data_IF_230884095770
#
_entry.id   IF_230884095770
#
_cell.length_a   1.000
_cell.length_b   1.000
_cell.length_c   1.000
_cell.angle_alpha   90.00
_cell.angle_beta   90.00
_cell.angle_gamma   90.00
#
_symmetry.space_group_name_H-M   'P 1'
#
loop_
_entity.id
_entity.type
_entity.pdbx_description
1 polymer ?
#
# COMPACT_ATOMS: atom_id res chain seq x y z
N UNK A 1 6.40 -12.90 -4.57
CA UNK A 1 5.02 -11.65 -4.40
C UNK A 1 5.90 -10.45 -3.65
N UNK A 2 6.26 -9.76 -3.66
CA UNK A 2 6.43 -8.35 -2.54
C UNK A 2 5.97 -7.86 -1.53
N UNK A 3 4.46 -7.53 -2.38
CA UNK A 3 3.56 -7.19 -1.70
C UNK A 3 2.73 -6.90 -2.33
N UNK A 4 1.38 -6.24 -2.13
CA UNK A 4 0.12 -5.41 -2.51
C UNK A 4 0.32 -4.18 -2.54
N UNK A 5 0.37 -2.92 -3.45
CA UNK A 5 0.32 -2.24 -3.62
C UNK A 5 -0.92 -1.08 -3.82
N UNK A 6 -1.18 -0.27 -2.87
CA UNK A 6 -2.41 0.61 -3.00
C UNK A 6 -2.23 1.97 -2.28
N UNK A 7 -2.87 3.05 -2.45
CA UNK A 7 -3.18 4.14 -1.55
C UNK A 7 -3.88 3.84 -0.50
N UNK A 8 -4.25 5.12 0.44
CA UNK A 8 -4.67 5.01 1.30
C UNK A 8 -5.24 7.11 1.55
N UNK A 9 -6.30 7.29 1.84
CA UNK A 9 -6.88 8.81 2.21
C UNK A 9 -6.78 8.97 3.47
N UNK A 10 -6.22 10.07 4.08
CA UNK A 10 -5.68 10.71 5.17
C UNK A 10 -6.64 11.75 5.79
N UNK A 11 -8.17 12.11 6.40
CA UNK A 11 -8.74 13.13 6.27
C UNK A 11 -8.12 14.04 6.91
N UNK A 12 -7.66 15.56 6.30
CA UNK A 12 -7.01 16.42 7.20
C UNK A 12 -8.12 17.78 7.04
N UNK A 13 -8.48 17.78 8.26
CA UNK A 13 -9.79 18.42 9.00
C UNK A 13 -9.05 20.02 9.25
N UNK A 14 -7.78 20.63 9.70
CA UNK A 14 -7.60 21.93 9.85
C UNK A 14 -6.41 22.17 8.55
N UNK A 15 -6.72 21.40 7.44
CA UNK A 15 -6.05 21.54 6.14
C UNK A 15 -6.34 23.34 5.94
N UNK A 16 -4.88 24.03 5.60
CA UNK A 16 -4.90 25.81 5.15
C UNK A 16 -5.86 26.18 4.41
N UNK A 17 -6.65 26.82 4.71
CA UNK A 17 -7.64 27.25 3.29
C UNK A 17 -6.56 27.71 2.19
N UNK A 18 -5.70 28.11 1.98
CA UNK A 18 -4.71 28.25 1.14
C UNK A 18 -4.56 26.92 0.14
N UNK A 19 -4.42 25.54 0.97
CA UNK A 19 -4.30 24.56 0.74
C UNK A 19 -5.53 23.81 0.02
N UNK A 20 -6.43 23.98 0.56
CA UNK A 20 -7.80 23.36 0.85
C UNK A 20 -8.37 23.02 -0.92
N UNK A 21 -8.18 23.87 -1.71
CA UNK A 21 -8.63 23.45 -2.76
C UNK A 21 -8.14 22.08 -3.43
N UNK A 22 -6.21 22.34 -3.47
CA UNK A 22 -5.48 20.78 -4.09
C UNK A 22 -5.69 19.68 -2.99
N UNK A 23 -6.08 19.72 -2.17
CA UNK A 23 -6.11 19.04 -1.42
C UNK A 23 -7.46 17.90 -0.87
N UNK A 24 -8.14 18.56 -1.90
CA UNK A 24 -9.83 18.31 -1.72
C UNK A 24 -10.11 17.84 -3.32
N UNK A 25 -9.97 16.48 -3.39
CA UNK A 25 -10.68 15.88 -4.89
C UNK A 25 -12.35 16.02 -4.51
N UNK A 26 -13.19 16.00 -5.95
CA UNK A 26 -14.55 16.31 -6.23
C UNK A 26 -15.60 15.42 -5.61
N UNK A 27 -14.92 14.07 -5.56
CA UNK A 27 -15.97 13.28 -5.01
C UNK A 27 -15.54 13.14 -3.57
N UNK A 28 -14.40 13.36 -2.83
CA UNK A 28 -14.04 13.03 -1.39
C UNK A 28 -14.69 14.20 -0.68
N UNK A 29 -14.75 15.28 -1.25
CA UNK A 29 -15.36 16.45 -0.60
C UNK A 29 -14.73 17.24 0.70
N UNK A 30 -13.84 16.46 1.17
CA UNK A 30 -13.20 16.73 2.06
C UNK A 30 -11.30 16.82 2.04
N UNK A 31 -10.77 17.58 1.97
CA UNK A 31 -8.91 17.50 2.23
C UNK A 31 -8.52 16.21 2.70
N UNK A 32 -7.54 15.26 2.00
CA UNK A 32 -6.83 14.38 2.41
C UNK A 32 -5.44 14.61 2.21
N UNK A 33 -4.61 13.92 2.77
CA UNK A 33 -3.52 13.18 2.20
C UNK A 33 -3.33 11.66 2.28
N UNK A 34 -2.53 11.71 0.68
CA UNK A 34 -2.62 10.10 0.53
C UNK A 34 -1.00 9.23 1.19
N UNK A 35 -1.33 7.81 1.42
CA UNK A 35 -0.43 7.35 2.24
C UNK A 35 -0.32 6.16 0.80
N UNK A 36 1.14 5.71 -0.18
CA UNK A 36 1.06 4.94 -0.84
C UNK A 36 1.98 3.68 -0.22
N UNK A 37 1.27 2.74 -0.21
CA UNK A 37 2.24 1.62 0.83
C UNK A 37 2.01 0.57 0.08
N UNK A 38 3.24 -0.20 0.01
CA UNK A 38 2.93 -1.94 -0.33
C UNK A 38 3.36 -2.78 1.06
N UNK A 39 2.25 -4.04 1.28
CA UNK A 39 1.98 -4.41 2.64
C UNK A 39 1.69 -5.74 2.03
N UNK A 40 2.32 -7.22 2.65
CA UNK A 40 2.56 -8.52 2.72
C UNK A 40 0.93 -8.92 3.26
N UNK A 41 0.95 -10.42 3.06
CA UNK A 41 -0.26 -10.77 3.80
C UNK A 41 -0.28 -10.84 5.18
N UNK A 42 1.43 -11.12 5.94
CA UNK A 42 1.11 -10.45 7.40
C UNK A 42 1.24 -9.46 8.25
N UNK A 43 0.51 -8.68 7.43
CA UNK A 43 0.42 -7.27 7.29
C UNK A 43 1.77 -6.56 7.66
N UNK A 44 2.70 -6.93 7.11
CA UNK A 44 3.91 -6.39 7.43
C UNK A 44 4.04 -5.29 6.29
N UNK A 45 4.50 -3.92 6.63
CA UNK A 45 4.67 -3.01 5.56
C UNK A 45 6.04 -2.40 4.73
N UNK A 46 6.19 -3.21 4.00
CA UNK A 46 7.60 -3.09 3.27
C UNK A 46 8.11 -1.14 2.42
N UNK A 47 6.88 -0.85 2.00
CA UNK A 47 7.20 0.63 1.55
C UNK A 47 6.04 1.42 2.39
N UNK A 48 5.84 2.57 2.28
CA UNK A 48 5.27 3.78 2.25
C UNK A 48 5.75 4.93 1.86
N UNK A 49 5.29 6.01 1.22
CA UNK A 49 4.98 7.45 0.83
C UNK A 49 4.17 8.06 1.04
N UNK A 50 3.83 8.84 1.90
CA UNK A 50 3.35 10.16 2.26
C UNK A 50 3.51 11.24 2.42
N UNK A 51 2.51 12.11 1.86
CA UNK A 51 2.16 13.34 1.84
C UNK A 51 1.80 14.22 0.24
N UNK A 52 1.10 13.47 -0.30
CA UNK A 52 0.43 13.45 -1.65
C UNK A 52 -0.90 14.04 -0.94
N UNK A 53 -0.86 15.26 -2.22
CA UNK A 53 -2.79 15.73 -2.04
C UNK A 53 -3.30 15.01 -2.40
N UNK A 54 -4.49 15.05 -1.77
CA UNK A 54 -5.73 14.00 -2.14
C UNK A 54 -6.33 13.75 -3.58
N UNK A 55 -6.45 15.18 -4.02
CA UNK A 55 -6.81 15.64 -5.30
C UNK A 55 -6.00 14.91 -6.41
N UNK A 56 -4.62 13.95 -5.98
CA UNK A 56 -4.53 12.92 -6.72
C UNK A 56 -4.46 11.60 -6.62
N UNK A 57 -4.01 11.12 -7.69
CA UNK A 57 -4.38 9.50 -8.16
C UNK A 57 -3.49 8.98 -7.79
N UNK A 58 -3.41 7.45 -7.78
CA UNK A 58 -2.57 6.23 -7.59
C UNK A 58 -1.13 6.64 -8.19
N UNK A 59 -1.20 6.65 -9.64
CA UNK A 59 -0.50 6.58 -10.44
C UNK A 59 0.57 8.46 -10.23
N UNK A 60 -0.43 9.10 -9.94
CA UNK A 60 0.20 10.49 -9.60
C UNK A 60 1.31 10.34 -8.70
N UNK A 61 1.05 9.67 -7.40
CA UNK A 61 2.06 9.52 -6.32
C UNK A 61 2.69 8.31 -6.63
N UNK A 62 2.74 7.43 -7.43
CA UNK A 62 3.90 6.37 -7.62
C UNK A 62 4.80 7.04 -8.54
N UNK A 63 4.28 8.05 -9.33
CA UNK A 63 5.13 8.63 -10.30
C UNK A 63 6.47 9.78 -9.65
N UNK A 64 6.00 10.04 -7.72
CA UNK A 64 6.69 10.63 -7.18
C UNK A 64 7.55 10.01 -6.16
N UNK A 65 7.06 8.72 -6.09
CA UNK A 65 7.37 7.44 -4.58
C UNK A 65 8.38 7.17 -4.95
N UNK A 66 9.32 6.69 -4.15
CA UNK A 66 10.51 6.30 -3.98
C UNK A 66 11.05 4.72 -4.25
N UNK A 67 9.39 4.20 -4.28
CA UNK A 67 8.97 2.67 -4.45
C UNK A 67 10.20 1.86 -5.15
N UNK A 68 10.53 2.64 -6.28
CA UNK A 68 11.37 2.10 -7.14
C UNK A 68 12.75 2.18 -7.36
N UNK A 69 12.90 3.43 -6.42
CA UNK A 69 14.50 3.92 -6.65
C UNK A 69 15.58 2.73 -6.36
N UNK A 70 15.75 1.94 -5.39
CA UNK A 70 16.76 1.05 -5.08
C UNK A 70 16.62 0.33 -6.73
N UNK A 71 15.52 -0.27 -6.93
CA UNK A 71 15.56 -0.98 -8.32
C UNK A 71 16.55 -0.32 -9.63
N UNK A 72 16.05 1.09 -9.67
CA UNK A 72 16.67 1.77 -10.99
C UNK A 72 17.97 2.00 -10.09
N UNK A 73 18.57 2.26 -9.07
CA UNK A 73 20.19 2.41 -8.80
C UNK A 73 20.91 1.19 -8.92
N UNK A 74 20.13 0.17 -9.29
CA UNK A 74 21.08 -1.66 -9.23
C UNK A 74 21.14 -1.41 -7.78
N UNK A 75 20.57 -1.50 -6.72
CA UNK A 75 20.94 -1.28 -5.21
C UNK A 75 19.80 -2.27 -4.40
N UNK A 76 18.72 -2.88 -5.38
CA UNK A 76 17.20 -3.26 -4.93
C UNK A 76 18.01 -5.29 -4.81
N UNK A 77 17.66 -6.03 -3.90
CA UNK A 77 17.88 -7.36 -3.53
C UNK A 77 17.70 -7.63 -4.59
N UNK A 78 19.00 -9.22 -5.07
CA UNK A 78 18.53 -10.36 -5.87
C UNK A 78 17.04 -11.04 -5.65
N UNK A 79 16.22 -11.28 -6.61
CA UNK A 79 15.33 -11.82 -6.09
C UNK A 79 15.39 -13.36 -7.05
N UNK A 80 15.28 -14.29 -6.73
CA UNK A 80 15.15 -15.58 -7.91
C UNK A 80 14.09 -16.34 -7.45
N UNK A 81 12.92 -16.79 -8.69
CA UNK A 81 11.59 -17.40 -8.01
C UNK A 81 11.66 -18.11 -9.76
N UNK A 82 10.66 -19.88 -9.97
CA UNK A 82 10.58 -19.90 -10.73
C UNK A 82 8.97 -20.07 -11.13
N UNK A 83 8.15 -19.75 -11.55
CA UNK A 83 6.74 -20.04 -12.14
C UNK A 83 6.61 -20.97 -13.37
N UNK A 84 6.02 -21.61 -13.06
CA UNK A 84 5.53 -22.52 -14.59
C UNK A 84 6.76 -23.12 -15.32
N UNK A 85 7.73 -23.00 -14.67
CA UNK A 85 8.96 -23.89 -15.43
C UNK A 85 9.68 -22.48 -15.58
N UNK A 86 9.50 -21.56 -15.72
CA UNK A 86 10.29 -20.37 -16.09
C UNK A 86 10.41 -19.41 -14.83
N UNK A 87 12.26 -19.16 -14.85
CA UNK A 87 12.53 -18.45 -13.91
C UNK A 87 12.67 -17.20 -14.45
N UNK A 88 12.45 -16.40 -13.35
CA UNK A 88 12.50 -15.03 -12.50
C UNK A 88 13.44 -14.66 -11.76
N UNK A 89 14.06 -12.93 -12.42
CA UNK A 89 15.42 -12.47 -11.46
C UNK A 89 14.62 -11.31 -10.72
N UNK A 90 13.18 -10.80 -11.37
CA UNK A 90 12.52 -9.26 -10.42
C UNK A 90 11.53 -9.78 -9.96
N UNK A 91 11.15 -8.71 -8.39
CA UNK A 91 10.11 -8.99 -7.55
C UNK A 91 9.20 -8.38 -8.65
N UNK A 92 7.74 -8.64 -8.36
CA UNK A 92 6.68 -8.48 -8.40
C UNK A 92 5.87 -8.11 -7.35
N UNK A 93 5.09 -7.12 -7.60
CA UNK A 93 3.57 -6.00 -6.77
C UNK A 93 2.19 -6.87 -7.56
N UNK A 94 1.49 -7.22 -6.44
CA UNK A 94 -0.36 -7.21 -6.65
C UNK A 94 -1.18 -5.62 -6.76
N UNK A 95 -1.06 -5.40 -8.06
CA UNK A 95 -1.84 -4.00 -8.31
C UNK A 95 -3.03 -3.73 -8.75
N UNK A 96 -3.84 -3.06 -9.16
CA UNK A 96 -5.41 -3.21 -9.37
C UNK A 96 -5.00 -2.96 -11.13
N UNK A 97 -6.11 -2.38 -11.99
CA UNK A 97 -6.17 -2.44 -13.00
C UNK A 97 -5.75 -1.05 -13.91
N UNK A 98 -5.58 0.10 -13.02
CA UNK A 98 -5.21 1.57 -13.26
C UNK A 98 -3.66 1.73 -13.27
N UNK A 99 -3.20 0.59 -12.70
CA UNK A 99 -1.86 0.89 -12.44
C UNK A 99 -0.68 0.19 -14.10
N UNK A 100 -0.26 1.03 -14.79
CA UNK A 100 0.76 0.90 -16.09
C UNK A 100 1.05 -0.64 -16.23
N UNK A 101 1.37 -0.71 -17.26
CA UNK A 101 1.80 -2.33 -17.55
C UNK A 101 3.42 -2.45 -17.62
N UNK A 102 3.46 -2.84 -16.45
CA UNK A 102 4.90 -2.80 -16.17
C UNK A 102 5.63 -3.91 -15.44
N UNK A 103 6.47 -4.43 -16.30
CA UNK A 103 6.57 -5.95 -15.66
C UNK A 103 6.44 -6.72 -14.19
N UNK A 104 7.04 -5.31 -13.29
CA UNK A 104 7.08 -5.60 -11.61
C UNK A 104 5.67 -5.59 -11.25
N UNK A 105 4.45 -5.29 -12.43
CA UNK A 105 3.18 -4.99 -11.49
C UNK A 105 2.71 -6.57 -12.00
N UNK A 106 1.59 -7.07 -11.12
CA UNK A 106 0.81 -8.38 -11.55
C UNK A 106 -0.69 -7.66 -11.37
N UNK A 107 -1.69 -7.62 -12.40
CA UNK A 107 -2.88 -6.66 -12.67
C UNK A 107 -3.47 -8.36 -12.37
N UNK A 108 -5.09 -7.94 -11.99
CA UNK A 108 -5.92 -8.75 -12.01
C UNK A 108 -6.28 -8.44 -13.48
N UNK A 109 -7.16 -9.67 -14.22
CA UNK A 109 -7.70 -9.54 -15.43
C UNK A 109 -8.98 -8.67 -15.58
N UNK A 110 -8.79 -7.80 -16.21
CA UNK A 110 -10.26 -7.36 -16.91
C UNK A 110 -10.95 -8.07 -17.11
N UNK A 111 -12.48 -8.12 -16.64
CA UNK A 111 -13.71 -8.72 -17.56
C UNK A 111 -12.65 -9.75 -17.64
N UNK A 112 -13.04 -10.75 -16.55
CA UNK A 112 -12.60 -12.09 -16.81
C UNK A 112 -13.41 -13.17 -17.83
N UNK A 113 -13.45 -13.56 -18.89
CA UNK A 113 -14.23 -14.23 -19.53
C UNK A 113 -14.17 -15.61 -19.19
N UNK A 114 -13.54 -16.54 -19.09
CA UNK A 114 -13.45 -17.98 -18.85
C UNK A 114 -12.91 -18.20 -17.49
N UNK A 115 -13.46 -19.32 -17.56
CA UNK A 115 -13.62 -20.10 -15.81
C UNK A 115 -12.08 -19.89 -15.70
N UNK A 116 -11.11 -19.64 -15.84
CA UNK A 116 -9.66 -20.03 -15.81
C UNK A 116 -9.13 -18.22 -15.38
N UNK A 117 -9.52 -17.89 -16.53
CA UNK A 117 -9.97 -16.21 -16.21
C UNK A 117 -10.77 -15.54 -14.71
N UNK A 118 -11.54 -16.23 -14.52
CA UNK A 118 -12.27 -15.72 -13.49
C UNK A 118 -12.08 -16.62 -11.76
N UNK A 119 -11.29 -17.60 -12.08
CA UNK A 119 -10.18 -18.02 -11.32
C UNK A 119 -9.00 -17.46 -10.53
N UNK A 120 -8.33 -16.73 -11.59
CA UNK A 120 -7.16 -16.18 -11.56
C UNK A 120 -7.78 -14.74 -10.67
N UNK A 121 -8.35 -13.76 -11.52
CA UNK A 121 -9.01 -12.00 -10.71
C UNK A 121 -9.99 -12.97 -9.53
N UNK A 122 -10.58 -13.56 -8.90
CA UNK A 122 -10.58 -13.65 -7.41
C UNK A 122 -9.35 -13.91 -6.56
N UNK A 123 -8.40 -15.05 -6.72
CA UNK A 123 -7.06 -15.10 -6.15
C UNK A 123 -6.53 -13.54 -6.32
N UNK A 124 -6.29 -13.09 -7.12
CA UNK A 124 -5.28 -12.05 -7.31
C UNK A 124 -5.76 -10.84 -6.53
N UNK A 125 -7.12 -10.51 -7.32
CA UNK A 125 -8.00 -9.86 -6.09
C UNK A 125 -8.55 -10.22 -4.45
N UNK A 126 -8.19 -11.17 -4.13
CA UNK A 126 -8.24 -11.65 -2.73
C UNK A 126 -6.76 -11.44 -2.00
N UNK A 127 -5.43 -11.63 -2.89
CA UNK A 127 -4.37 -11.24 -2.16
C UNK A 127 -4.32 -9.93 -2.21
N UNK A 128 -4.72 -9.18 -3.38
CA UNK A 128 -4.48 -8.43 -3.07
C UNK A 128 -5.11 -7.16 -1.99
N UNK A 129 -5.82 -7.44 -1.05
CA UNK A 129 -6.74 -7.16 -0.37
C UNK A 129 -5.95 -6.68 0.71
N UNK A 130 -4.76 -7.61 1.12
CA UNK A 130 -3.63 -7.38 1.58
C UNK A 130 -3.23 -5.96 2.23
N UNK A 131 -2.94 -5.34 1.51
CA UNK A 131 -3.01 -3.53 1.99
C UNK A 131 -4.01 -3.12 2.15
N UNK A 132 -5.01 -3.12 1.72
CA UNK A 132 -6.02 -2.96 2.35
C UNK A 132 -6.43 -3.15 3.49
N UNK A 133 -6.28 -4.62 4.11
CA UNK A 133 -6.21 -5.43 5.35
C UNK A 133 -4.82 -4.41 6.30
N UNK A 134 -3.72 -4.34 5.86
CA UNK A 134 -2.92 -3.51 6.69
C UNK A 134 -3.32 -1.98 7.25
N UNK A 135 -3.65 -1.18 6.31
CA UNK A 135 -4.57 -0.04 6.07
C UNK A 135 -5.20 -0.19 7.52
N UNK A 136 -6.48 -1.06 7.24
CA UNK A 136 -7.84 -1.11 8.54
C UNK A 136 -7.08 -1.52 9.84
N UNK A 137 -6.36 -2.68 9.75
CA UNK A 137 -5.59 -3.08 10.94
C UNK A 137 -4.80 -1.64 11.65
N UNK A 138 -4.18 -0.46 10.73
CA UNK A 138 -3.13 0.29 11.61
C UNK A 138 -4.45 1.18 11.93
N UNK A 139 -5.36 1.66 11.22
CA UNK A 139 -6.19 2.16 11.74
C UNK A 139 -7.07 2.10 12.82
N UNK A 140 -6.94 0.62 13.06
CA UNK A 140 -7.83 0.09 14.34
C UNK A 140 -6.55 0.22 15.19
N UNK A 141 -5.74 0.37 15.20
CA UNK A 141 -4.59 0.02 16.28
C UNK A 141 -4.26 1.36 17.01
N UNK A 142 -4.06 2.44 15.56
CA UNK A 142 -3.66 3.76 15.87
C UNK A 142 -5.08 5.19 15.87
N UNK A 143 -5.46 5.12 17.19
CA UNK A 143 -6.87 5.80 16.90
C UNK A 143 -6.74 7.44 16.04
N UNK A 144 -5.58 8.03 16.47
CA UNK A 144 -5.01 9.06 15.61
C UNK A 144 -5.18 8.94 13.69
N UNK A 145 -4.56 7.98 13.27
CA UNK A 145 -4.80 7.32 12.48
C UNK A 145 -6.43 7.23 11.83
N UNK A 146 -7.57 6.93 12.37
CA UNK A 146 -8.60 6.60 12.00
C UNK A 146 -9.69 7.72 12.00
N UNK A 147 -9.17 9.14 13.03
CA UNK A 147 -9.98 10.20 13.01
C UNK A 147 -8.93 11.21 12.10
N UNK A 148 -10.28 12.26 11.76
CA UNK A 148 -9.62 13.16 10.83
C UNK A 148 -8.40 14.09 11.79
N UNK A 149 -7.19 14.27 11.15
CA UNK A 149 -6.14 14.81 11.73
C UNK A 149 -6.18 16.87 12.00
N UNK A 150 -6.29 17.11 12.98
CA UNK A 150 -6.22 18.61 13.17
C UNK A 150 -5.65 19.14 13.21
N UNK A 151 -3.78 18.36 13.19
CA UNK A 151 -2.31 18.57 13.01
C UNK A 151 -2.66 20.19 11.80
N UNK A 152 -2.13 20.86 12.25
CA UNK A 152 -1.79 22.15 10.70
C UNK A 152 -0.85 22.08 9.62
N UNK A 153 0.26 21.39 10.14
CA UNK A 153 1.39 20.97 9.52
C UNK A 153 1.81 20.20 8.55
N UNK A 154 2.01 19.75 7.75
CA UNK A 154 2.05 18.83 6.67
C UNK A 154 3.51 17.91 7.56
N UNK A 155 4.49 18.34 8.15
CA UNK A 155 5.47 17.87 8.63
C UNK A 155 4.85 16.82 9.75
N UNK A 156 4.30 17.17 10.53
CA UNK A 156 3.52 16.99 11.95
C UNK A 156 2.62 15.65 11.56
N UNK A 157 2.33 15.48 10.19
CA UNK A 157 1.38 14.65 9.40
C UNK A 157 1.70 13.64 9.32
N UNK A 158 3.22 13.89 8.60
CA UNK A 158 4.36 12.84 8.50
C UNK A 158 5.14 12.24 8.79
N UNK A 159 5.51 12.78 10.82
CA UNK A 159 6.32 12.48 11.21
C UNK A 159 5.07 11.30 12.00
N UNK A 160 3.86 12.09 12.49
CA UNK A 160 2.77 10.85 12.97
C UNK A 160 2.51 9.61 11.93
N UNK A 161 2.30 10.07 10.51
CA UNK A 161 2.42 8.80 9.54
C UNK A 161 3.22 7.59 10.03
N UNK A 162 4.44 8.03 9.53
CA UNK A 162 5.66 7.45 9.64
C UNK A 162 5.81 6.50 11.39
N UNK A 163 5.48 7.94 12.21
CA UNK A 163 5.81 6.53 13.59
C UNK A 163 4.63 5.75 13.90
N UNK A 164 3.52 5.75 13.24
CA UNK A 164 2.21 4.87 13.57
C UNK A 164 3.00 3.69 12.47
N UNK A 165 3.26 3.62 11.17
CA UNK A 165 4.01 2.46 10.16
C UNK A 165 5.13 1.79 10.90
N UNK A 166 6.32 2.37 11.58
CA UNK A 166 7.12 1.87 12.62
C UNK A 166 6.49 1.00 13.66
N UNK A 167 5.86 1.32 14.68
CA UNK A 167 5.32 1.19 15.59
C UNK A 167 4.33 -0.34 15.48
N UNK A 168 3.48 0.13 13.91
CA UNK A 168 2.77 -1.19 13.79
C UNK A 168 3.39 -2.25 13.10
N UNK A 169 4.74 -2.01 12.55
CA UNK A 169 5.74 -2.73 11.79
C UNK A 169 6.44 -3.67 13.11
N UNK A 170 6.85 -3.17 14.27
CA UNK A 170 7.52 -3.94 15.48
C UNK A 170 6.12 -4.23 16.08
N UNK A 171 5.31 -4.12 16.05
CA UNK A 171 4.04 -5.06 16.66
C UNK A 171 3.53 -6.12 15.72
N UNK A 172 4.05 -6.37 14.75
CA UNK A 172 3.83 -7.46 13.80
C UNK A 172 4.98 -7.97 13.78
N UNK A 173 6.15 -7.64 14.37
CA UNK A 173 7.09 -8.25 14.44
C UNK A 173 7.35 -9.33 15.38
N UNK A 174 6.65 -8.30 16.72
CA UNK A 174 6.61 -9.20 18.17
C UNK A 174 5.47 -10.18 18.26
N UNK A 175 3.87 -10.23 17.32
CA UNK A 175 3.09 -10.89 17.58
C UNK A 175 3.43 -12.06 16.38
N UNK A 176 4.12 -11.68 15.87
CA UNK A 176 4.42 -13.02 14.64
C UNK A 176 5.12 -14.51 14.93
N UNK A 177 5.77 -14.25 16.26
CA UNK A 177 6.26 -16.23 16.85
C UNK A 177 4.88 -16.22 17.10
N UNK A 178 3.77 -15.43 17.43
CA UNK A 178 2.34 -16.07 17.79
C UNK A 178 2.08 -16.53 17.23
N UNK A 179 1.65 -16.67 15.87
CA UNK A 179 1.30 -16.57 14.69
C UNK A 179 1.76 -18.38 13.99
N UNK A 180 3.25 -18.40 14.27
CA UNK A 180 3.74 -19.29 13.66
C UNK A 180 3.34 -20.57 14.61
N UNK A 181 3.32 -20.51 15.96
CA UNK A 181 2.44 -21.55 17.37
C UNK A 181 1.61 -22.12 16.40
N UNK A 182 0.59 -21.22 15.68
CA UNK A 182 -1.02 -21.56 15.65
C UNK A 182 -1.14 -21.96 14.15
N UNK A 183 -0.08 -22.35 13.58
CA UNK A 183 0.07 -23.04 11.89
C UNK A 183 0.60 -24.09 12.00
N UNK A 184 1.42 -24.52 13.10
CA UNK A 184 2.19 -26.05 13.10
C UNK A 184 1.36 -27.19 13.89
N UNK A 185 -0.31 -27.02 13.51
CA UNK A 185 -1.04 -27.88 15.00
C UNK A 185 -2.44 -28.12 13.53
N UNK A 186 -1.95 -28.07 12.44
CA UNK A 186 -3.25 -28.47 10.91
C UNK A 186 -2.69 -29.82 10.06
#
# INVERSE_FOLDING_TARGET
MLGSLDCMHWQWRNCPKAWKGQYTRGDIKVSTVMLEAVASHDLWIWHAFFGVAGSNNDINVLNRSSLFTEVLQGRAPAVHYTLNGNEYNMGYYLTHGIYPEWATFVKTIPLPQCAKDKLYAEHQEGARKDVERAFGVSQARFAILRNPTRMWQMRSLTEIMYACIILHNMIVEDERDTFRVRYDDN
#
